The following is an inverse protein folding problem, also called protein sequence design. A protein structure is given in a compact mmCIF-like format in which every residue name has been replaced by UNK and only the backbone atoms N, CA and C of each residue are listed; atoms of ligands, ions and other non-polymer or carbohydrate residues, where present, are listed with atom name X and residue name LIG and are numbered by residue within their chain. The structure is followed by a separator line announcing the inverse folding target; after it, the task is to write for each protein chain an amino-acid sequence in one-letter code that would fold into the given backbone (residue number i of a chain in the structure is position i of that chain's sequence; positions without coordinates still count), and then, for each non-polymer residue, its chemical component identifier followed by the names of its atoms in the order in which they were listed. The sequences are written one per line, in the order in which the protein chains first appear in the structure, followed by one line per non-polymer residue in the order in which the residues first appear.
data_IF_916529156475
#
_entry.id   IF_916529156475
#
_cell.length_a   1.000
_cell.length_b   1.000
_cell.length_c   1.000
_cell.angle_alpha   90.00
_cell.angle_beta   90.00
_cell.angle_gamma   90.00
#
_symmetry.space_group_name_H-M   'P 1'
#
loop_
_entity.id
_entity.type
_entity.pdbx_description
1 polymer ?
#
# COMPACT_ATOMS: atom_id res chain seq x y z
N UNK A 1 63.49 -35.65 -62.37
CA UNK A 1 62.47 -36.01 -63.42
C UNK A 1 61.45 -36.97 -62.84
N UNK A 2 60.19 -36.61 -62.88
CA UNK A 2 59.17 -37.79 -62.32
C UNK A 2 59.42 -39.31 -61.64
N UNK A 3 58.36 -38.55 -60.68
CA UNK A 3 57.33 -39.96 -60.51
C UNK A 3 56.54 -39.44 -59.24
N UNK A 4 55.21 -39.44 -60.01
CA UNK A 4 53.79 -39.15 -59.18
C UNK A 4 53.91 -40.54 -57.73
N UNK A 5 53.64 -40.82 -56.61
CA UNK A 5 53.34 -42.10 -56.14
C UNK A 5 52.14 -41.12 -55.05
N UNK A 6 51.58 -41.70 -55.29
CA UNK A 6 49.91 -41.45 -53.75
C UNK A 6 50.94 -42.22 -52.70
N UNK A 7 50.93 -41.31 -51.67
CA UNK A 7 51.26 -42.49 -50.68
C UNK A 7 49.91 -41.42 -49.61
N UNK A 8 49.10 -42.21 -49.05
CA UNK A 8 47.93 -42.26 -48.05
C UNK A 8 48.99 -41.52 -46.57
N UNK A 9 48.16 -40.43 -45.99
CA UNK A 9 48.35 -40.04 -44.79
C UNK A 9 47.91 -40.42 -43.92
N UNK A 10 48.29 -41.80 -43.16
CA UNK A 10 47.41 -41.99 -41.72
C UNK A 10 47.06 -41.04 -40.65
N UNK A 11 45.68 -41.16 -40.44
CA UNK A 11 44.67 -40.54 -39.44
C UNK A 11 45.87 -40.96 -37.80
N UNK A 12 46.67 -40.21 -37.56
CA UNK A 12 46.72 -39.89 -36.09
C UNK A 12 45.84 -39.33 -34.76
N UNK A 13 45.24 -39.57 -33.87
CA UNK A 13 44.54 -39.38 -33.27
C UNK A 13 44.15 -37.67 -33.14
N UNK A 14 43.27 -37.14 -32.48
CA UNK A 14 43.14 -36.40 -31.25
C UNK A 14 41.58 -36.76 -31.16
N UNK A 15 42.04 -37.32 -29.77
CA UNK A 15 41.28 -37.55 -28.76
C UNK A 15 40.81 -36.22 -28.10
N UNK A 16 39.67 -35.70 -28.76
CA UNK A 16 38.83 -34.96 -27.98
C UNK A 16 37.84 -35.39 -26.85
N UNK A 17 37.67 -35.36 -25.86
CA UNK A 17 36.50 -35.54 -25.25
C UNK A 17 35.37 -34.54 -25.10
N UNK A 18 34.70 -35.41 -26.03
CA UNK A 18 33.05 -35.04 -26.12
C UNK A 18 32.70 -35.49 -24.83
N UNK A 19 32.53 -34.80 -23.67
CA UNK A 19 31.49 -34.69 -22.49
C UNK A 19 30.18 -34.82 -23.15
N UNK A 20 28.99 -35.56 -22.70
CA UNK A 20 27.48 -35.66 -23.06
C UNK A 20 26.96 -34.25 -22.43
N UNK A 21 26.61 -33.31 -23.41
CA UNK A 21 25.97 -32.16 -22.33
C UNK A 21 24.23 -32.55 -22.04
N UNK A 22 24.48 -32.84 -21.23
CA UNK A 22 22.93 -33.48 -20.20
C UNK A 22 22.16 -32.14 -20.57
N UNK A 23 21.32 -32.46 -21.60
CA UNK A 23 20.00 -31.22 -21.84
C UNK A 23 19.35 -31.49 -20.50
N UNK A 24 19.60 -30.67 -19.54
CA UNK A 24 18.56 -29.67 -18.66
C UNK A 24 17.12 -30.10 -18.96
N UNK A 25 16.07 -30.85 -18.64
CA UNK A 25 14.90 -30.99 -19.05
C UNK A 25 13.73 -29.91 -19.29
N UNK A 26 13.81 -29.94 -20.38
CA UNK A 26 12.33 -28.70 -20.61
C UNK A 26 11.58 -28.61 -19.97
N UNK A 27 11.77 -27.34 -19.25
CA UNK A 27 10.24 -27.82 -17.69
C UNK A 27 9.38 -26.99 -18.44
N UNK A 28 8.57 -27.73 -18.96
CA UNK A 28 7.26 -27.46 -19.66
C UNK A 28 6.66 -25.53 -18.80
N UNK A 29 6.51 -24.98 -19.69
CA UNK A 29 5.85 -24.14 -19.00
C UNK A 29 4.43 -24.41 -18.34
N UNK A 30 4.00 -23.95 -17.38
CA UNK A 30 2.97 -24.63 -16.07
C UNK A 30 2.18 -23.23 -16.55
N UNK A 31 1.07 -22.91 -17.10
CA UNK A 31 0.31 -22.04 -17.01
C UNK A 31 -0.36 -21.57 -16.13
N UNK A 32 0.19 -21.85 -14.80
CA UNK A 32 -0.50 -21.61 -12.86
C UNK A 32 0.44 -21.45 -12.30
N UNK A 33 1.32 -20.37 -12.09
CA UNK A 33 1.82 -19.92 -10.57
C UNK A 33 1.83 -18.49 -10.82
N UNK A 34 1.25 -17.68 -10.18
CA UNK A 34 0.90 -16.85 -9.12
C UNK A 34 2.33 -16.73 -9.08
N UNK A 35 3.27 -16.31 -9.28
CA UNK A 35 4.73 -16.19 -8.85
C UNK A 35 5.10 -15.03 -7.73
N UNK A 36 4.97 -15.48 -7.14
CA UNK A 36 5.51 -14.95 -5.59
C UNK A 36 6.39 -14.15 -5.82
N UNK A 37 6.37 -12.90 -4.96
CA UNK A 37 7.02 -11.60 -5.71
C UNK A 37 8.79 -12.23 -5.45
N UNK A 38 9.94 -11.64 -5.87
CA UNK A 38 10.94 -12.10 -6.12
C UNK A 38 11.68 -11.39 -4.94
N UNK A 39 12.19 -12.15 -3.88
CA UNK A 39 12.47 -12.12 -3.39
C UNK A 39 12.84 -10.81 -2.08
N UNK A 40 11.52 -10.35 -1.18
CA UNK A 40 11.22 -9.63 -0.44
C UNK A 40 12.44 -10.86 1.13
N UNK A 41 12.89 -9.78 1.94
CA UNK A 41 13.84 -10.23 2.86
C UNK A 41 12.96 -11.04 3.98
N UNK A 42 13.24 -12.16 4.33
CA UNK A 42 12.86 -13.00 5.33
C UNK A 42 12.38 -12.56 6.36
N UNK A 43 12.83 -11.74 7.19
CA UNK A 43 12.48 -10.47 8.37
C UNK A 43 11.72 -9.75 7.32
N UNK A 44 10.91 -9.43 6.98
CA UNK A 44 10.08 -8.53 6.15
C UNK A 44 8.51 -8.61 7.24
N UNK A 45 8.20 -7.62 7.25
CA UNK A 45 6.99 -7.61 8.47
C UNK A 45 5.59 -6.79 7.86
N UNK A 46 5.86 -5.70 6.81
CA UNK A 46 5.08 -5.11 6.15
C UNK A 46 5.55 -4.92 4.65
N UNK A 47 5.47 -5.59 3.78
CA UNK A 47 5.38 -5.29 2.29
C UNK A 47 4.13 -4.36 1.65
N UNK A 48 4.74 -3.38 0.45
CA UNK A 48 3.78 -2.40 -0.13
C UNK A 48 3.77 -3.12 -1.68
N UNK A 49 2.94 -3.41 -2.55
CA UNK A 49 3.03 -3.35 -3.50
C UNK A 49 2.69 -2.17 -3.89
N UNK A 50 4.29 -1.94 -5.00
CA UNK A 50 4.10 -0.34 -5.78
C UNK A 50 3.11 -0.40 -6.76
N UNK A 51 2.78 0.89 -7.42
CA UNK A 51 2.61 1.29 -8.69
C UNK A 51 3.28 1.07 -9.74
N UNK A 52 3.26 0.78 -10.94
CA UNK A 52 4.33 0.91 -12.30
C UNK A 52 4.95 2.30 -12.52
N UNK A 53 4.43 3.72 -12.09
CA UNK A 53 4.87 4.63 -11.94
C UNK A 53 5.76 5.17 -10.62
N UNK A 54 5.35 4.36 -9.10
CA UNK A 54 6.07 4.80 -8.36
C UNK A 54 8.20 4.60 -8.38
N UNK A 55 8.34 5.52 -7.45
CA UNK A 55 10.10 5.40 -7.81
C UNK A 55 10.78 4.67 -6.22
N UNK A 56 11.61 4.22 -6.50
CA UNK A 56 12.16 4.04 -5.26
C UNK A 56 12.95 5.34 -4.50
N UNK A 57 12.54 6.69 -4.80
CA UNK A 57 13.01 7.55 -3.95
C UNK A 57 11.62 7.93 -3.57
N UNK A 58 10.69 7.98 -4.01
CA UNK A 58 9.33 8.69 -3.80
C UNK A 58 8.86 7.30 -2.89
N UNK A 59 9.31 6.40 -3.24
CA UNK A 59 8.46 4.69 -2.18
C UNK A 59 9.46 5.32 -0.60
N UNK A 60 10.82 4.85 -0.68
CA UNK A 60 11.56 5.59 0.67
C UNK A 60 10.84 6.86 1.56
N UNK A 61 10.76 8.07 0.69
CA UNK A 61 10.06 9.11 1.33
C UNK A 61 8.63 8.77 1.83
N UNK A 62 7.89 8.16 0.94
CA UNK A 62 6.66 7.63 1.45
C UNK A 62 6.77 7.48 2.87
N UNK A 63 7.55 5.92 2.98
CA UNK A 63 7.27 5.53 3.91
C UNK A 63 8.47 6.08 5.00
N UNK A 64 8.91 6.88 5.21
CA UNK A 64 10.36 7.58 5.88
C UNK A 64 11.34 6.16 6.32
N UNK A 65 11.83 5.50 5.39
CA UNK A 65 12.68 4.62 5.50
C UNK A 65 14.16 5.32 4.80
N UNK A 66 14.99 4.50 5.84
CA UNK A 66 16.62 5.42 5.25
C UNK A 66 17.01 4.29 4.02
N UNK A 67 18.01 5.03 3.06
CA UNK A 67 17.97 3.98 1.68
C UNK A 67 19.18 2.61 2.01
N UNK A 68 19.97 3.25 3.33
CA UNK A 68 20.36 2.12 4.10
C UNK A 68 19.51 1.16 4.30
N UNK A 69 18.63 1.29 5.09
CA UNK A 69 17.00 0.12 5.80
C UNK A 69 16.60 -0.29 4.51
N UNK A 70 16.20 0.19 3.70
CA UNK A 70 15.66 0.12 2.54
C UNK A 70 15.92 -1.18 1.76
N UNK A 71 17.34 -1.12 1.24
CA UNK A 71 18.45 -1.92 0.64
C UNK A 71 18.13 -3.55 1.85
N UNK A 72 18.85 -3.05 2.98
CA UNK A 72 18.99 -4.27 3.76
C UNK A 72 17.34 -4.88 3.80
N UNK A 73 16.64 -4.31 4.16
CA UNK A 73 15.11 -5.27 3.35
C UNK A 73 14.99 -5.74 2.49
N UNK A 74 15.34 -5.32 1.49
CA UNK A 74 14.87 -5.65 -0.15
C UNK A 74 16.44 -5.50 -0.86
N UNK A 75 17.51 -6.80 -0.45
CA UNK A 75 18.70 -6.78 -0.77
C UNK A 75 19.13 -6.85 -2.39
N UNK A 76 18.19 -7.30 -3.66
CA UNK A 76 18.10 -7.23 -5.05
C UNK A 76 17.99 -5.59 -5.58
N UNK A 77 17.17 -4.97 -4.34
CA UNK A 77 17.73 -3.68 -4.52
C UNK A 77 19.01 -3.01 -4.97
N UNK A 78 19.52 -2.52 -5.69
CA UNK A 78 21.23 -1.72 -5.19
C UNK A 78 20.89 -0.57 -4.58
N UNK A 79 22.05 -0.49 -3.75
CA UNK A 79 22.26 1.05 -2.96
C UNK A 79 22.36 2.47 -3.60
N UNK A 80 21.81 2.28 -5.35
CA UNK A 80 21.74 3.49 -6.17
C UNK A 80 20.45 3.29 -7.38
N UNK A 81 19.36 2.59 -6.23
CA UNK A 81 17.97 2.19 -7.04
C UNK A 81 17.54 1.47 -8.47
N UNK A 82 19.04 0.97 -8.86
CA UNK A 82 19.02 0.96 -10.09
C UNK A 82 18.37 -0.51 -10.48
N UNK A 83 17.76 -1.41 -9.82
CA UNK A 83 17.14 -2.30 -9.52
C UNK A 83 16.19 -2.47 -8.97
N UNK A 84 15.19 -1.42 -8.54
CA UNK A 84 14.14 -1.20 -8.25
C UNK A 84 12.94 -1.03 -10.03
N UNK A 85 11.88 -2.19 -9.44
CA UNK A 85 10.91 -2.10 -10.68
C UNK A 85 9.96 -1.93 -9.78
N UNK A 86 9.01 -1.12 -10.55
CA UNK A 86 7.81 -0.38 -10.37
C UNK A 86 6.83 -1.40 -10.78
N UNK A 87 5.73 -1.46 -9.97
CA UNK A 87 4.85 -2.63 -9.91
C UNK A 87 5.02 -3.58 -9.51
N UNK A 88 6.13 -4.14 -8.47
CA UNK A 88 6.80 -4.80 -7.30
C UNK A 88 6.45 -4.65 -5.72
N UNK A 89 6.40 -5.69 -5.29
CA UNK A 89 6.41 -5.70 -4.15
C UNK A 89 7.21 -5.07 -3.00
N UNK A 90 7.73 -4.47 -2.49
CA UNK A 90 8.60 -4.06 -1.63
C UNK A 90 8.90 -4.19 -0.20
N UNK A 91 9.69 -4.75 0.52
CA UNK A 91 9.43 -4.62 2.12
C UNK A 91 9.73 -2.76 2.65
N UNK A 92 8.71 -2.45 3.60
CA UNK A 92 9.07 -1.24 3.87
C UNK A 92 9.11 -1.01 5.82
N UNK A 93 9.61 -2.53 6.08
CA UNK A 93 9.64 -2.35 7.75
C UNK A 93 9.99 -4.21 8.08
N UNK A 94 11.29 -4.15 9.16
CA UNK A 94 11.55 -5.27 8.97
C UNK A 94 11.15 -5.45 10.41
N UNK A 95 11.10 -6.75 10.91
CA UNK A 95 10.64 -7.57 12.45
C UNK A 95 12.13 -6.80 13.32
N UNK A 96 11.61 -6.09 14.25
CA UNK A 96 12.78 -6.74 15.48
C UNK A 96 12.02 -8.42 16.00
N UNK A 97 13.11 -9.17 16.03
CA UNK A 97 12.51 -10.27 16.34
C UNK A 97 11.60 -10.22 17.99
N UNK A 98 11.02 -10.05 18.48
CA UNK A 98 10.31 -10.53 19.56
C UNK A 98 9.65 -11.98 19.46
N UNK A 99 9.55 -12.81 20.89
CA UNK A 99 8.67 -13.85 20.86
C UNK A 99 7.66 -13.73 20.70
N UNK A 100 6.75 -14.56 20.71
CA UNK A 100 5.22 -14.50 20.16
C UNK A 100 4.98 -14.79 21.38
N UNK A 101 3.65 -14.04 21.91
CA UNK A 101 2.84 -14.43 22.75
C UNK A 101 1.98 -15.52 23.09
N UNK A 102 2.66 -16.06 24.30
CA UNK A 102 2.25 -17.46 24.22
C UNK A 102 0.97 -17.81 25.81
N UNK A 103 0.72 -16.11 25.84
CA UNK A 103 0.10 -15.91 27.22
C UNK A 103 -1.38 -15.13 26.46
N UNK A 104 -1.33 -14.43 25.54
CA UNK A 104 -2.32 -13.47 25.19
C UNK A 104 -1.80 -11.97 25.28
N UNK A 105 -0.87 -11.63 26.26
CA UNK A 105 -0.40 -10.28 26.39
C UNK A 105 0.53 -10.22 25.62
N UNK A 106 1.04 -8.30 25.43
CA UNK A 106 1.26 -7.91 24.11
C UNK A 106 1.18 -6.42 24.44
N UNK A 107 2.12 -5.89 23.51
CA UNK A 107 2.42 -4.24 23.53
C UNK A 107 2.91 -3.65 25.20
N UNK A 108 2.84 -2.52 25.59
CA UNK A 108 3.51 -1.81 26.55
C UNK A 108 3.10 -2.75 28.27
N UNK A 109 1.78 -3.74 28.39
CA UNK A 109 2.14 -4.35 29.29
C UNK A 109 2.41 -5.43 29.16
N UNK A 110 3.31 -5.54 27.82
CA UNK A 110 4.08 -6.60 28.40
C UNK A 110 5.43 -6.34 27.43
N UNK A 111 6.03 -4.58 28.43
CA UNK A 111 6.74 -3.80 27.96
C UNK A 111 7.54 -4.58 26.59
N UNK A 112 6.77 -4.21 25.43
CA UNK A 112 7.09 -4.37 23.79
C UNK A 112 7.99 -5.51 23.68
N UNK A 113 8.03 -6.36 24.51
CA UNK A 113 8.61 -7.80 24.74
C UNK A 113 8.72 -8.79 23.65
N UNK A 114 7.30 -8.82 23.41
CA UNK A 114 6.23 -9.71 22.70
C UNK A 114 5.89 -9.68 21.39
N UNK A 115 5.39 -10.07 20.73
CA UNK A 115 4.10 -10.08 19.64
C UNK A 115 3.02 -10.70 19.35
N UNK A 116 2.11 -10.02 19.16
CA UNK A 116 0.64 -10.85 18.89
C UNK A 116 0.95 -11.82 17.20
N UNK A 117 1.87 -11.20 16.50
CA UNK A 117 1.77 -11.83 14.83
C UNK A 117 1.96 -13.06 15.01
N UNK A 118 1.44 -14.26 14.99
CA UNK A 118 1.30 -15.63 15.03
C UNK A 118 0.87 -16.82 15.48
N UNK A 119 0.28 -15.72 16.77
CA UNK A 119 -0.28 -16.08 17.81
C UNK A 119 -1.34 -16.54 17.94
N UNK A 120 -1.85 -17.89 18.65
CA UNK A 120 -3.14 -18.61 18.57
C UNK A 120 -3.91 -17.59 19.23
N UNK A 121 -4.12 -15.85 19.73
CA UNK A 121 -4.76 -15.61 20.49
C UNK A 121 -5.18 -14.90 18.99
N UNK A 122 -4.40 -14.41 18.19
CA UNK A 122 -5.01 -13.32 17.09
C UNK A 122 -3.42 -12.37 16.79
N UNK A 123 -3.31 -11.92 15.99
CA UNK A 123 -2.24 -10.87 15.10
C UNK A 123 -2.30 -9.35 15.49
N UNK A 124 -3.44 -8.84 16.58
CA UNK A 124 -3.75 -8.10 16.77
C UNK A 124 -3.17 -7.22 18.17
N UNK A 125 -2.61 -6.71 18.40
CA UNK A 125 -1.96 -6.24 19.91
C UNK A 125 -3.35 -5.40 20.17
N UNK A 126 -4.41 -5.09 20.81
CA UNK A 126 -5.37 -4.21 21.08
C UNK A 126 -4.92 -3.94 22.99
N UNK A 127 -5.18 -2.41 22.55
CA UNK A 127 -4.64 -0.91 23.63
C UNK A 127 -4.73 -1.60 24.93
N UNK A 128 -5.61 -3.07 25.28
CA UNK A 128 -5.66 -3.41 26.31
C UNK A 128 -4.44 -4.13 26.93
N UNK A 129 -3.84 -4.27 25.71
CA UNK A 129 -2.52 -5.23 26.45
C UNK A 129 -2.75 -6.51 25.69
N UNK A 130 -3.86 -7.03 25.10
CA UNK A 130 -4.68 -8.73 24.24
C UNK A 130 -3.99 -8.73 23.11
N UNK A 131 -3.78 -9.77 22.50
CA UNK A 131 -3.82 -10.17 21.62
C UNK A 131 -5.37 -10.74 20.93
N UNK A 132 -5.46 -10.45 19.72
CA UNK A 132 -7.10 -10.78 19.48
C UNK A 132 -7.25 -10.38 18.06
N UNK A 133 -8.12 -11.15 16.64
CA UNK A 133 -8.58 -11.14 15.64
C UNK A 133 -9.90 -9.85 15.45
N UNK A 134 -10.45 -9.82 16.68
CA UNK A 134 -11.81 -9.16 16.30
C UNK A 134 -11.47 -7.53 16.50
N UNK A 135 -12.42 -6.51 16.57
CA UNK A 135 -12.37 -5.30 16.11
C UNK A 135 -12.14 -4.48 17.90
N UNK A 136 -12.31 -5.35 18.69
CA UNK A 136 -11.61 -4.70 20.33
C UNK A 136 -10.56 -4.74 19.88
N UNK A 137 -9.50 -5.71 19.65
CA UNK A 137 -8.17 -5.63 19.29
C UNK A 137 -7.59 -4.86 17.96
N UNK A 138 -8.29 -4.87 16.98
CA UNK A 138 -8.09 -4.95 15.48
C UNK A 138 -8.51 -3.28 14.78
N UNK A 139 -9.95 -3.13 15.65
CA UNK A 139 -10.11 -1.69 14.70
C UNK A 139 -8.83 -0.50 14.70
N UNK A 140 -9.33 -0.15 14.02
CA UNK A 140 -9.00 1.45 13.92
C UNK A 140 -8.56 2.32 15.83
N UNK A 141 -7.59 2.27 16.20
CA UNK A 141 -7.83 2.98 17.58
C UNK A 141 -7.81 2.18 18.41
N UNK A 142 -8.00 0.68 18.20
CA UNK A 142 -8.14 0.09 19.21
C UNK A 142 -6.64 -0.96 19.09
N UNK A 143 -6.28 -1.32 18.15
CA UNK A 143 -4.98 -1.64 17.69
C UNK A 143 -3.68 -1.18 18.27
N UNK A 144 -2.45 -1.29 18.51
CA UNK A 144 -1.98 -0.34 19.38
C UNK A 144 -0.11 -1.27 18.66
N UNK A 145 -0.60 -2.85 18.68
CA UNK A 145 0.53 -3.55 17.54
C UNK A 145 0.38 -4.56 16.65
N UNK A 146 0.99 -4.96 16.36
CA UNK A 146 0.52 -6.84 15.64
C UNK A 146 -0.12 -5.96 14.07
N UNK A 147 -1.12 -6.93 13.74
CA UNK A 147 -1.46 -6.70 12.34
C UNK A 147 -2.87 -5.50 12.18
N UNK A 148 -2.09 -4.52 12.65
CA UNK A 148 -3.48 -3.56 12.63
C UNK A 148 -4.29 -3.14 11.24
N UNK A 149 -5.20 -2.94 10.83
CA UNK A 149 -6.01 -2.03 9.34
C UNK A 149 -5.51 -0.98 9.59
N UNK A 150 -4.98 -0.03 8.59
CA UNK A 150 -4.57 1.37 8.72
C UNK A 150 -3.12 1.34 9.42
N UNK A 151 -2.37 1.28 8.45
CA UNK A 151 -0.87 1.68 8.59
C UNK A 151 -0.89 3.36 8.71
N UNK A 152 -1.86 4.09 9.17
CA UNK A 152 -1.96 5.53 9.03
C UNK A 152 -2.41 6.31 10.55
N UNK A 153 -1.97 5.37 11.45
CA UNK A 153 -2.22 6.29 12.92
C UNK A 153 -1.31 6.15 13.92
N UNK A 154 -1.13 7.36 14.95
CA UNK A 154 -0.55 7.41 15.84
C UNK A 154 -0.28 5.92 16.91
N UNK A 155 0.39 5.52 17.38
CA UNK A 155 0.72 4.25 18.56
C UNK A 155 1.06 4.80 19.57
N UNK A 156 1.86 5.66 19.21
CA UNK A 156 2.53 6.76 20.84
C UNK A 156 2.09 7.88 21.18
N UNK A 157 1.07 8.66 20.26
CA UNK A 157 0.47 9.96 20.98
C UNK A 157 1.22 10.66 19.34
N UNK A 158 1.95 10.51 18.65
CA UNK A 158 2.47 11.12 17.98
C UNK A 158 2.13 11.39 16.64
N UNK A 159 1.66 12.93 15.73
CA UNK A 159 0.50 12.59 14.51
C UNK A 159 1.02 13.88 13.56
N UNK A 160 0.67 13.77 12.60
CA UNK A 160 0.84 14.94 11.53
C UNK A 160 1.96 14.79 10.35
N UNK A 161 1.92 15.58 9.77
CA UNK A 161 3.17 15.63 8.18
C UNK A 161 4.43 15.39 8.85
N UNK A 162 5.15 15.65 9.80
CA UNK A 162 5.67 15.65 10.83
C UNK A 162 6.37 13.96 11.01
N UNK A 163 5.47 13.30 11.30
CA UNK A 163 5.46 12.26 11.57
C UNK A 163 5.03 11.36 10.55
N UNK A 164 4.64 11.58 9.27
CA UNK A 164 4.34 10.54 7.91
C UNK A 164 2.92 10.61 7.94
N UNK A 165 2.46 12.09 8.27
CA UNK A 165 0.86 11.70 8.41
C UNK A 165 0.26 10.84 8.87
N UNK A 166 0.81 10.98 10.06
CA UNK A 166 0.12 9.14 11.54
C UNK A 166 -0.95 10.44 12.08
N UNK A 167 -2.47 9.78 11.60
CA UNK A 167 -3.54 10.15 12.46
C UNK A 167 -3.67 9.84 13.69
N UNK A 168 -4.57 10.69 14.27
CA UNK A 168 -4.57 10.24 15.60
C UNK A 168 -5.93 9.66 15.99
N UNK A 169 -5.91 8.37 17.05
CA UNK A 169 -7.15 7.70 17.33
C UNK A 169 -7.32 7.19 18.76
N UNK A 170 -8.19 7.02 19.15
CA UNK A 170 -8.67 6.12 20.21
C UNK A 170 -7.85 6.74 21.89
N UNK A 171 -6.44 6.27 21.91
CA UNK A 171 -5.85 6.38 23.06
C UNK A 171 -5.82 7.72 23.31
N UNK A 172 -5.00 8.30 22.34
CA UNK A 172 -4.23 9.50 22.77
C UNK A 172 -5.15 10.55 21.61
N UNK A 173 -6.46 10.26 21.51
CA UNK A 173 -7.38 11.25 21.08
C UNK A 173 -7.42 11.63 19.23
N UNK A 174 -8.05 12.46 19.18
CA UNK A 174 -9.05 12.32 17.54
C UNK A 174 -8.57 13.13 16.99
N UNK A 175 -7.80 14.45 17.34
CA UNK A 175 -7.58 15.60 16.78
C UNK A 175 -5.84 15.45 16.86
N UNK A 176 -5.17 15.52 15.92
CA UNK A 176 -3.40 16.19 15.64
C UNK A 176 -3.59 17.50 15.65
N UNK A 177 -2.30 17.90 16.85
CA UNK A 177 -1.98 19.20 17.26
C UNK A 177 -1.49 19.64 16.05
N UNK A 178 -1.13 20.63 15.61
CA UNK A 178 0.20 21.47 15.09
C UNK A 178 1.63 21.12 15.23
N UNK A 179 1.34 20.68 16.84
CA UNK A 179 2.98 19.98 17.15
C UNK A 179 2.93 18.24 16.96
N UNK A 180 2.15 17.91 16.44
CA UNK A 180 2.48 16.70 16.41
C UNK A 180 1.84 15.55 17.38
N UNK A 181 1.13 16.47 18.16
CA UNK A 181 0.45 15.36 19.13
C UNK A 181 -0.89 14.74 19.45
N UNK A 182 -1.23 13.99 19.39
CA UNK A 182 -2.62 13.41 19.38
C UNK A 182 -3.49 13.84 20.80
N UNK A 183 -4.58 14.70 20.61
CA UNK A 183 -5.63 14.89 21.98
C UNK A 183 -6.71 15.09 21.25
N UNK A 184 -7.99 15.25 22.39
CA UNK A 184 -9.15 15.30 22.43
C UNK A 184 -9.53 16.73 22.78
N UNK A 185 -8.59 17.56 23.51
CA UNK A 185 -8.76 18.81 24.16
C UNK A 185 -8.61 19.99 23.20
N UNK A 186 -9.51 21.28 23.49
CA UNK A 186 -8.76 22.10 22.83
C UNK A 186 -7.24 22.64 22.54
N UNK A 187 -6.71 22.39 23.64
CA UNK A 187 -5.31 22.73 22.80
C UNK A 187 -4.86 21.51 21.61
N UNK A 188 -5.40 20.42 21.35
CA UNK A 188 -5.10 19.18 20.11
C UNK A 188 -6.24 19.89 19.19
N UNK A 189 -7.26 19.85 19.03
CA UNK A 189 -8.38 20.09 18.47
C UNK A 189 -8.86 21.29 17.81
N UNK A 190 -8.39 22.63 18.75
CA UNK A 190 -8.78 24.46 18.63
C UNK A 190 -8.42 24.63 16.85
N UNK A 191 -9.51 25.34 16.52
CA UNK A 191 -9.28 25.85 14.78
C UNK A 191 -7.89 26.08 14.28
N UNK A 192 -7.16 27.00 15.08
CA UNK A 192 -5.47 27.18 14.79
C UNK A 192 -4.80 26.14 15.44
N UNK A 193 -4.98 25.19 16.03
CA UNK A 193 -4.01 24.34 16.72
C UNK A 193 -4.43 22.96 16.39
N UNK A 194 -4.96 22.52 15.41
CA UNK A 194 -5.06 21.23 15.11
C UNK A 194 -4.95 21.33 13.26
N UNK A 195 -3.89 20.38 13.00
CA UNK A 195 -3.82 20.03 11.76
C UNK A 195 -4.66 19.09 10.69
N UNK A 196 -5.14 17.70 11.46
CA UNK A 196 -5.72 17.18 11.15
C UNK A 196 -6.51 16.06 12.11
N UNK A 197 -7.50 15.55 11.63
CA UNK A 197 -8.81 14.77 12.51
C UNK A 197 -9.59 15.99 13.22
N UNK A 198 -10.82 15.57 14.44
CA UNK A 198 -11.57 16.35 14.91
C UNK A 198 -11.54 17.39 15.09
N UNK A 199 -10.70 18.12 14.38
CA UNK A 199 -10.41 19.81 14.46
C UNK A 199 -11.67 20.54 14.67
N UNK A 200 -12.04 21.39 15.61
CA UNK A 200 -12.95 22.62 15.73
C UNK A 200 -13.10 23.56 14.59
N UNK A 201 -13.49 23.91 14.48
CA UNK A 201 -14.17 24.86 13.35
C UNK A 201 -13.95 24.21 12.04
N UNK A 202 -14.00 22.82 11.85
CA UNK A 202 -14.24 22.13 10.70
C UNK A 202 -15.69 21.55 10.75
N UNK A 203 -16.87 22.57 9.94
CA UNK A 203 -17.96 22.04 10.14
C UNK A 203 -18.31 20.98 9.30
N UNK A 204 -18.93 20.10 10.39
CA UNK A 204 -20.09 19.08 10.22
C UNK A 204 -19.95 18.63 11.75
N UNK A 205 -21.41 18.96 12.32
CA UNK A 205 -21.96 18.92 13.52
C UNK A 205 -21.81 17.89 14.22
N UNK A 206 -21.27 17.61 15.01
CA UNK A 206 -21.26 16.61 16.02
C UNK A 206 -22.39 16.90 16.86
N UNK A 207 -23.22 15.87 16.83
CA UNK A 207 -24.49 15.90 17.81
C UNK A 207 -24.50 14.55 18.39
N UNK A 208 -24.87 14.00 19.82
CA UNK A 208 -24.82 13.34 20.16
C UNK A 208 -26.35 12.65 20.18
N UNK A 209 -26.79 11.48 20.04
CA UNK A 209 -27.77 10.91 19.82
C UNK A 209 -28.95 11.31 20.41
N UNK A 210 -29.72 11.25 20.00
CA UNK A 210 -31.30 11.69 20.03
C UNK A 210 -31.99 11.31 18.68
N UNK A 211 -32.68 9.52 18.81
CA UNK A 211 -33.07 9.52 17.85
C UNK A 211 -34.71 10.78 17.27
N UNK A 212 -34.18 10.97 16.09
CA UNK A 212 -35.31 11.88 15.16
C UNK A 212 -34.85 12.01 13.80
N UNK A 213 -35.09 11.34 12.71
CA UNK A 213 -35.07 10.89 11.73
C UNK A 213 -34.93 12.09 10.86
N UNK A 214 -33.13 11.67 10.43
CA UNK A 214 -32.14 12.81 9.91
C UNK A 214 -33.53 13.31 8.18
N UNK A 215 -33.42 14.61 8.19
CA UNK A 215 -34.24 14.64 6.65
C UNK A 215 -33.22 13.80 5.27
N UNK A 216 -33.95 13.21 4.53
CA UNK A 216 -33.20 12.24 3.67
C UNK A 216 -32.23 12.81 2.68
N UNK A 217 -31.14 12.56 2.78
CA UNK A 217 -29.94 13.65 2.16
C UNK A 217 -30.54 14.11 0.49
N UNK A 218 -30.34 15.18 0.02
CA UNK A 218 -30.53 15.76 -1.41
C UNK A 218 -30.17 14.83 -1.95
N UNK A 219 -30.75 13.80 -3.31
CA UNK A 219 -30.34 13.26 -4.43
C UNK A 219 -28.98 13.25 -5.12
N UNK A 220 -28.08 12.75 -5.09
CA UNK A 220 -26.51 12.96 -6.02
C UNK A 220 -26.32 14.17 -5.14
N UNK A 221 -25.84 14.22 -3.71
CA UNK A 221 -24.88 15.25 -3.47
C UNK A 221 -23.30 14.34 -3.13
N UNK A 222 -22.10 15.25 -3.09
CA UNK A 222 -20.93 14.10 -3.30
C UNK A 222 -21.03 13.85 -2.15
N UNK A 223 -19.61 12.74 -2.18
CA UNK A 223 -19.44 11.42 -0.92
C UNK A 223 -19.21 12.12 0.30
N UNK A 224 -19.30 12.06 1.40
CA UNK A 224 -18.57 12.44 2.61
C UNK A 224 -17.74 11.32 3.42
N UNK A 225 -18.45 10.23 3.06
CA UNK A 225 -17.50 9.76 3.92
C UNK A 225 -16.77 7.88 2.65
N UNK A 226 -17.04 8.52 1.29
CA UNK A 226 -16.34 7.75 0.38
C UNK A 226 -17.51 6.24 0.01
N UNK A 227 -18.67 6.34 0.65
CA UNK A 227 -19.83 5.76 0.21
C UNK A 227 -20.80 6.23 -0.84
N UNK A 228 -21.30 5.36 -1.61
CA UNK A 228 -22.03 5.89 -2.94
C UNK A 228 -23.14 5.09 -3.41
N UNK A 229 -23.89 5.19 -4.03
CA UNK A 229 -24.95 4.44 -4.88
C UNK A 229 -26.24 4.21 -4.85
N UNK A 230 -26.80 3.55 -5.08
CA UNK A 230 -28.58 2.99 -5.14
C UNK A 230 -28.71 3.39 -3.37
N UNK A 231 -28.11 3.33 -2.19
CA UNK A 231 -28.51 2.86 -1.03
C UNK A 231 -28.30 3.52 -0.63
N UNK A 232 -27.29 4.88 -0.58
CA UNK A 232 -27.12 6.05 0.46
C UNK A 232 -27.81 7.47 -0.71
N UNK A 233 -27.28 7.23 -1.89
CA UNK A 233 -27.68 8.08 -2.87
C UNK A 233 -26.44 9.47 -3.08
N UNK A 234 -25.12 8.82 -2.57
CA UNK A 234 -23.92 9.99 -2.65
C UNK A 234 -23.38 9.60 -4.02
N UNK A 235 -22.99 10.72 -4.44
CA UNK A 235 -22.10 10.37 -6.05
C UNK A 235 -20.44 10.69 -5.32
N UNK A 236 -19.90 10.49 -6.60
CA UNK A 236 -18.44 10.15 -6.28
C UNK A 236 -17.86 11.26 -7.30
N UNK A 237 -18.91 11.99 -7.62
CA UNK A 237 -18.27 13.03 -8.79
C UNK A 237 -17.69 14.53 -7.45
N UNK A 238 -16.73 15.00 -7.79
CA UNK A 238 -16.11 16.01 -6.82
C UNK A 238 -15.40 15.62 -5.87
N UNK A 239 -15.05 14.06 -5.58
CA UNK A 239 -14.23 13.78 -4.20
C UNK A 239 -13.10 12.91 -5.18
N UNK A 240 -12.48 13.37 -6.67
CA UNK A 240 -11.53 12.85 -7.52
C UNK A 240 -10.60 12.48 -6.16
N UNK A 241 -10.09 13.45 -5.22
CA UNK A 241 -9.06 13.50 -4.66
C UNK A 241 -8.41 12.89 -3.52
N UNK A 242 -9.95 12.41 -2.74
CA UNK A 242 -9.94 11.73 -1.78
C UNK A 242 -10.55 10.70 -1.55
N UNK A 243 -11.48 10.10 -2.37
CA UNK A 243 -12.41 8.90 -2.50
C UNK A 243 -12.29 8.17 -3.82
N UNK A 244 -12.04 9.42 -5.37
CA UNK A 244 -12.35 9.10 -6.53
C UNK A 244 -13.34 9.09 -7.17
N UNK A 245 -13.53 9.02 -8.59
CA UNK A 245 -15.09 9.55 -9.04
C UNK A 245 -15.96 8.17 -9.19
N UNK A 246 -15.07 7.14 -9.17
CA UNK A 246 -16.46 5.54 -9.35
C UNK A 246 -17.18 5.59 -8.82
N UNK A 247 -18.20 5.11 -8.65
CA UNK A 247 -19.43 4.43 -7.74
C UNK A 247 -18.94 2.46 -8.07
N UNK A 248 -18.36 2.06 -7.37
CA UNK A 248 -18.59 0.67 -7.40
C UNK A 248 -19.74 -0.29 -6.95
N UNK A 249 -20.11 -1.67 -7.45
CA UNK A 249 -20.80 -2.37 -7.05
C UNK A 249 -21.12 -2.50 -5.37
N UNK A 250 -20.19 -2.13 -4.73
CA UNK A 250 -20.34 -2.28 -3.17
C UNK A 250 -20.20 -1.01 -2.42
N UNK A 251 -21.12 0.01 -3.27
CA UNK A 251 -21.36 1.18 -3.10
C UNK A 251 -20.27 2.07 -2.45
N UNK A 252 -18.84 1.96 -2.93
CA UNK A 252 -17.81 2.91 -2.71
C UNK A 252 -17.26 3.52 -3.45
N UNK A 253 -16.79 5.17 -3.43
CA UNK A 253 -15.92 5.45 -4.44
C UNK A 253 -14.75 5.46 -4.79
N UNK A 254 -13.97 5.15 -6.00
CA UNK A 254 -12.74 4.76 -6.34
C UNK A 254 -12.24 5.18 -7.47
N UNK A 255 -10.94 5.19 -7.74
CA UNK A 255 -10.71 5.14 -9.26
C UNK A 255 -9.87 3.56 -10.05
N UNK A 256 -9.87 3.27 -9.66
CA UNK A 256 -9.30 1.60 -9.99
C UNK A 256 -10.44 1.28 -11.09
N UNK A 257 -10.31 0.17 -12.17
CA UNK A 257 -10.74 -0.51 -12.93
C UNK A 257 -11.74 -1.52 -12.01
N UNK A 258 -11.18 -1.64 -10.78
CA UNK A 258 -12.64 -2.79 -10.11
C UNK A 258 -13.93 -1.60 -9.43
N UNK A 259 -13.63 -0.53 -9.54
CA UNK A 259 -14.61 0.94 -9.20
C UNK A 259 -15.07 1.48 -10.45
N UNK A 260 -13.98 1.37 -11.20
CA UNK A 260 -14.71 2.25 -12.49
C UNK A 260 -15.20 1.75 -13.79
N UNK A 261 -15.25 0.38 -13.93
CA UNK A 261 -15.62 -0.48 -15.18
C UNK A 261 -16.62 -1.04 -14.69
N UNK A 262 -17.52 -0.60 -15.88
CA UNK A 262 -19.03 -1.29 -16.46
C UNK A 262 -19.36 -3.19 -15.99
N UNK A 263 -17.96 -3.85 -16.66
CA UNK A 263 -18.45 -5.08 -16.54
C UNK A 263 -17.89 -5.08 -14.82
N UNK A 264 -17.56 -4.69 -13.69
CA UNK A 264 -17.78 -4.81 -12.89
C UNK A 264 -18.74 -4.22 -11.69
N UNK A 265 -19.62 -3.62 -12.63
CA UNK A 265 -20.73 -2.88 -12.04
C UNK A 265 -20.81 -2.00 -11.03
N UNK A 266 -19.70 -0.96 -11.87
CA UNK A 266 -19.97 0.03 -11.37
C UNK A 266 -21.44 1.14 -11.85
N UNK A 267 -21.36 1.95 -10.92
CA UNK A 267 -22.92 2.44 -10.79
C UNK A 267 -23.03 3.81 -11.63
N UNK A 268 -23.00 4.22 -13.03
CA UNK A 268 -23.06 5.34 -13.68
C UNK A 268 -23.99 6.52 -13.46
N UNK A 269 -24.98 6.53 -12.22
CA UNK A 269 -25.83 7.15 -11.78
C UNK A 269 -25.26 7.98 -10.74
N UNK A 270 -24.11 7.12 -10.38
CA UNK A 270 -23.45 7.78 -9.04
C UNK A 270 -21.80 7.98 -9.41
N UNK A 271 -20.94 7.66 -10.38
CA UNK A 271 -19.92 8.02 -10.47
C UNK A 271 -19.87 8.06 -11.85
N UNK A 272 -18.45 7.93 -12.45
CA UNK A 272 -17.83 7.98 -13.49
C UNK A 272 -17.39 6.90 -14.19
N UNK A 273 -18.34 5.90 -14.66
CA UNK A 273 -18.02 4.60 -15.14
C UNK A 273 -17.37 4.56 -16.60
N UNK A 274 -16.43 3.44 -16.73
CA UNK A 274 -15.89 3.48 -18.06
C UNK A 274 -15.05 4.51 -18.56
N UNK A 275 -14.64 5.68 -18.11
CA UNK A 275 -13.53 6.41 -18.29
C UNK A 275 -12.52 5.38 -19.00
N UNK A 276 -12.43 5.46 -20.34
CA UNK A 276 -11.38 4.53 -20.87
C UNK A 276 -10.59 5.87 -21.41
N UNK A 277 -9.40 6.53 -21.08
CA UNK A 277 -8.36 7.13 -21.36
C UNK A 277 -8.86 8.05 -22.80
N UNK A 278 -10.10 9.32 -22.68
CA UNK A 278 -10.62 10.24 -23.79
C UNK A 278 -9.47 11.21 -23.17
N UNK A 279 -8.19 10.98 -22.96
CA UNK A 279 -7.56 12.23 -23.13
C UNK A 279 -6.78 12.13 -24.45
N UNK A 280 -7.95 12.01 -26.01
CA UNK A 280 -7.47 12.28 -27.04
C UNK A 280 -6.75 13.79 -27.23
N UNK A 281 -5.43 13.48 -27.59
CA UNK A 281 -4.75 14.98 -28.21
C UNK A 281 -5.36 15.94 -28.67
N UNK A 282 -4.71 16.69 -27.75
CA UNK A 282 -4.84 18.32 -28.05
C UNK A 282 -3.49 18.85 -28.62
N UNK A 283 -2.91 18.13 -29.86
CA UNK A 283 -1.96 18.68 -30.60
C UNK A 283 -1.82 20.32 -30.57
N UNK A 284 -0.62 20.70 -30.18
CA UNK A 284 -0.18 22.06 -30.44
C UNK A 284 1.58 22.24 -30.19
N UNK A 285 1.61 21.50 -31.38
CA UNK A 285 3.36 21.73 -32.12
C UNK A 285 3.34 23.04 -32.85
N UNK A 286 3.60 23.91 -31.96
CA UNK A 286 4.39 24.88 -32.53
C UNK A 286 6.14 24.82 -33.15
N UNK A 287 6.35 24.63 -34.49
CA UNK A 287 7.38 24.39 -34.56
C UNK A 287 8.31 25.83 -34.97
N UNK A 288 9.57 26.08 -34.46
CA UNK A 288 10.26 27.20 -35.11
C UNK A 288 10.82 27.06 -36.47
N UNK A 289 10.47 28.07 -37.20
CA UNK A 289 10.67 28.43 -39.03
C UNK A 289 12.00 29.00 -39.03
N UNK A 290 13.14 28.09 -39.29
CA UNK A 290 14.60 28.63 -39.70
C UNK A 290 14.36 29.44 -40.48
N UNK A 291 14.82 30.71 -40.96
CA UNK A 291 15.09 31.48 -41.94
C UNK A 291 16.19 31.74 -42.63
N UNK A 292 16.74 31.79 -43.61
CA UNK A 292 17.91 31.58 -44.42
C UNK A 292 18.48 33.07 -44.73
#
# INVERSE_FOLDING_TARGET
MNNALKVTITSLALVFLLQPLHAKPFHTLDTSAHLAPRNVSSTCKASVSTDIWTTCQSLIQQYNISLPAFYEMNPEVWYDCSQFHPGEDYCIREMTSFPISEDGLCGSQAAETVTCIGSEFGDCCGRNGTCGSTDNECAIGFCQSGICPGLGYSTNGTCGEEYGNLMCGGSFGDCCSNSGECGSTEAHCGLENCQSGACEGSTTSTTTPTSTPTPLPEPFSPSPDGTCGYRNKYVCNGTEIYWGYCCSAAGYCGTSQYHCSDLQGCQPEFGLCDVTNTVTASTGASEPTTTL
#
